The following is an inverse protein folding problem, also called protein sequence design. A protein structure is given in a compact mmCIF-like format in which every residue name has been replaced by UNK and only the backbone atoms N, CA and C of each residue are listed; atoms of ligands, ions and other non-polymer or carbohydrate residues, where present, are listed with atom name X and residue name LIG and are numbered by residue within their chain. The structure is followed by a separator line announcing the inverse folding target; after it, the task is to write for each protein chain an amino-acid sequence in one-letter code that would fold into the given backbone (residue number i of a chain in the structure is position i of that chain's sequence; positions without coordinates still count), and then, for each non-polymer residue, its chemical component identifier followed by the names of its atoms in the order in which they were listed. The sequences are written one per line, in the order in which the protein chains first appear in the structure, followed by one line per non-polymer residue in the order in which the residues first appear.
data_IF_374777422704
#
_entry.id   IF_374777422704
#
_cell.length_a   1.000
_cell.length_b   1.000
_cell.length_c   1.000
_cell.angle_alpha   90.00
_cell.angle_beta   90.00
_cell.angle_gamma   90.00
#
_symmetry.space_group_name_H-M   'P 1'
#
loop_
_entity.id
_entity.type
_entity.pdbx_description
1 polymer ?
#
# COMPACT_ATOMS: atom_id res chain seq x y z
N UNK A 1 16.04 18.53 68.30
CA UNK A 1 15.29 18.45 66.90
C UNK A 1 17.15 19.45 65.67
N UNK A 2 17.96 19.14 65.37
CA UNK A 2 17.77 18.22 64.31
C UNK A 2 19.39 17.55 64.28
N UNK A 3 18.92 16.40 63.82
CA UNK A 3 20.51 15.62 63.49
C UNK A 3 21.69 15.96 62.39
N UNK A 4 23.11 15.79 63.15
CA UNK A 4 24.21 15.69 62.87
C UNK A 4 24.38 15.31 61.43
N UNK A 5 25.66 15.65 60.40
CA UNK A 5 26.86 15.26 59.76
C UNK A 5 26.42 15.23 58.41
N UNK A 6 26.72 15.83 57.39
CA UNK A 6 28.73 15.91 57.05
C UNK A 6 28.39 14.67 56.10
N UNK A 7 28.63 14.67 54.78
CA UNK A 7 29.58 14.12 53.71
C UNK A 7 29.88 14.98 52.25
N UNK A 8 31.43 15.56 52.02
CA UNK A 8 31.73 16.02 50.93
C UNK A 8 32.02 14.94 49.73
N UNK A 9 31.54 15.48 48.75
CA UNK A 9 32.44 15.00 47.64
C UNK A 9 31.77 15.83 46.48
N UNK A 10 32.89 16.64 45.72
CA UNK A 10 32.61 17.52 44.68
C UNK A 10 33.35 16.31 43.08
N UNK A 11 32.47 15.67 42.31
CA UNK A 11 32.74 15.06 41.18
C UNK A 11 31.85 16.26 39.75
N UNK A 12 32.24 17.48 39.40
CA UNK A 12 31.86 18.15 38.01
C UNK A 12 32.06 17.02 36.76
N UNK A 13 30.98 16.41 36.64
CA UNK A 13 31.43 15.85 35.08
C UNK A 13 30.22 16.75 34.41
N UNK A 14 30.93 17.25 33.47
CA UNK A 14 30.13 17.97 32.84
C UNK A 14 30.68 17.30 31.33
N UNK A 15 30.28 16.34 30.79
CA UNK A 15 30.65 16.21 29.35
C UNK A 15 29.12 15.57 28.50
N UNK A 16 28.87 16.45 27.62
CA UNK A 16 29.01 16.30 26.04
C UNK A 16 27.05 14.98 26.03
N UNK A 17 26.47 15.96 25.73
CA UNK A 17 25.02 15.52 25.26
C UNK A 17 25.26 15.15 24.15
N UNK A 18 24.53 13.66 23.55
CA UNK A 18 24.27 12.94 22.09
C UNK A 18 23.32 12.39 23.19
N UNK A 19 22.51 13.05 22.58
CA UNK A 19 20.93 12.44 22.80
C UNK A 19 20.93 11.01 21.51
N UNK A 20 21.05 9.94 22.44
CA UNK A 20 20.06 8.09 22.51
C UNK A 20 18.69 8.90 22.39
N UNK A 21 17.73 9.66 21.28
CA UNK A 21 16.71 9.69 20.85
C UNK A 21 17.02 7.78 20.35
N UNK A 22 16.71 7.16 21.48
CA UNK A 22 15.72 6.14 20.51
C UNK A 22 14.75 5.98 20.39
N UNK A 23 14.15 6.46 19.20
CA UNK A 23 12.82 6.75 18.62
C UNK A 23 12.04 5.25 18.87
N UNK A 24 11.71 5.59 20.14
CA UNK A 24 10.45 4.27 20.03
C UNK A 24 9.98 3.94 18.71
N UNK A 25 9.97 2.82 17.64
CA UNK A 25 9.16 3.17 16.84
C UNK A 25 7.91 2.37 17.03
N UNK A 26 7.32 3.32 17.61
CA UNK A 26 5.71 3.28 17.87
C UNK A 26 5.14 2.97 16.33
N UNK A 27 5.21 1.15 16.24
CA UNK A 27 4.59 0.85 14.92
C UNK A 27 2.79 1.61 15.43
N UNK A 28 2.75 2.44 14.51
CA UNK A 28 1.86 2.37 13.98
C UNK A 28 0.94 1.46 13.68
N UNK A 29 -0.04 1.05 14.12
CA UNK A 29 -1.00 -0.09 13.80
C UNK A 29 -1.60 0.55 12.45
N UNK A 30 -1.12 0.02 11.61
CA UNK A 30 -1.66 0.65 10.21
C UNK A 30 -3.40 0.56 9.96
N UNK A 31 -3.46 2.05 9.60
CA UNK A 31 -5.04 1.67 9.65
C UNK A 31 -5.33 1.91 8.35
N UNK A 32 -6.46 1.08 7.98
CA UNK A 32 -7.44 0.98 6.50
C UNK A 32 -7.45 2.94 6.43
N UNK A 33 -7.80 3.44 5.67
CA UNK A 33 -8.20 4.70 5.31
C UNK A 33 -9.03 4.00 4.01
N UNK A 34 -10.25 4.94 4.34
CA UNK A 34 -11.33 5.18 2.76
C UNK A 34 -11.35 5.39 1.50
N UNK A 35 -11.60 5.05 1.08
CA UNK A 35 -11.02 5.57 -0.29
C UNK A 35 -10.07 4.86 -1.21
N UNK A 36 -10.08 5.32 -2.76
CA UNK A 36 -8.09 5.37 -3.46
C UNK A 36 -7.38 5.83 -3.36
N UNK A 37 -5.86 5.64 -3.24
CA UNK A 37 -5.41 7.06 -3.30
C UNK A 37 -5.30 7.43 -4.57
N UNK A 38 -5.10 8.83 -4.77
CA UNK A 38 -4.95 9.51 -6.14
C UNK A 38 -4.04 9.12 -6.88
N UNK A 39 -2.98 8.60 -6.25
CA UNK A 39 -2.15 7.75 -7.10
C UNK A 39 -2.15 6.98 -8.13
N UNK A 40 -2.82 6.21 -7.40
CA UNK A 40 -4.29 4.58 -8.14
C UNK A 40 -4.78 5.44 -8.69
N UNK A 41 -5.61 6.50 -8.80
CA UNK A 41 -6.76 6.60 -9.93
C UNK A 41 -6.65 6.46 -11.16
N UNK A 42 -7.36 6.08 -11.75
CA UNK A 42 -7.21 6.12 -13.14
C UNK A 42 -7.51 4.98 -14.03
N UNK A 43 -7.50 5.16 -15.60
CA UNK A 43 -7.22 3.73 -15.94
C UNK A 43 -6.54 3.50 -16.45
N UNK A 44 -6.19 1.81 -17.11
CA UNK A 44 -5.12 1.54 -16.50
C UNK A 44 -5.05 0.33 -18.10
N UNK A 45 -4.57 0.23 -18.70
CA UNK A 45 -4.61 -0.64 -19.83
C UNK A 45 -3.13 -1.83 -19.61
N UNK A 46 -3.54 -3.03 -20.34
CA UNK A 46 -2.43 -3.87 -20.23
C UNK A 46 -1.72 -3.96 -20.80
N UNK A 47 -0.68 -3.69 -20.45
CA UNK A 47 0.77 -3.77 -21.53
C UNK A 47 0.96 -5.58 -22.01
N UNK A 48 0.53 -5.00 -23.81
CA UNK A 48 0.39 -6.32 -24.57
C UNK A 48 1.61 -7.06 -24.38
N UNK A 49 1.43 -8.50 -23.82
CA UNK A 49 2.25 -9.52 -24.25
C UNK A 49 1.86 -10.24 -25.25
N UNK A 50 1.75 -10.09 -26.36
CA UNK A 50 2.35 -11.35 -27.45
C UNK A 50 2.18 -12.65 -26.64
N UNK A 51 2.07 -13.72 -27.17
CA UNK A 51 1.76 -15.11 -26.50
C UNK A 51 0.57 -15.35 -25.88
N UNK A 52 -0.28 -15.23 -26.52
CA UNK A 52 -1.59 -16.56 -26.71
C UNK A 52 -2.01 -17.05 -25.21
N UNK A 53 -2.06 -16.79 -23.88
CA UNK A 53 -2.62 -17.23 -22.57
C UNK A 53 -3.75 -16.75 -21.89
N UNK A 54 -4.58 -16.86 -21.84
CA UNK A 54 -5.64 -16.70 -20.59
C UNK A 54 -6.14 -15.68 -20.12
N UNK A 55 -7.66 -15.33 -20.09
CA UNK A 55 -8.61 -14.78 -19.58
C UNK A 55 -8.20 -14.09 -18.25
N UNK A 56 -6.97 -13.10 -18.63
CA UNK A 56 -6.31 -12.06 -17.03
C UNK A 56 -6.84 -10.79 -17.84
N UNK A 57 -7.13 -9.66 -17.16
CA UNK A 57 -7.94 -8.42 -17.10
C UNK A 57 -7.22 -7.62 -17.91
N UNK A 58 -8.50 -7.70 -19.15
CA UNK A 58 -7.80 -6.39 -20.54
C UNK A 58 -7.77 -4.94 -19.75
N UNK A 59 -8.27 -4.23 -19.11
CA UNK A 59 -8.49 -3.15 -18.40
C UNK A 59 -8.72 -3.13 -16.97
N UNK A 60 -8.22 -2.38 -16.23
CA UNK A 60 -8.22 -2.05 -14.81
C UNK A 60 -8.74 -0.64 -14.47
N UNK A 61 -10.12 -0.15 -13.67
CA UNK A 61 -10.19 1.17 -13.72
C UNK A 61 -10.11 1.67 -12.22
N UNK A 62 -9.74 2.59 -11.90
CA UNK A 62 -9.66 2.44 -10.16
C UNK A 62 -9.83 4.06 -9.73
N UNK A 63 -11.11 4.37 -9.01
CA UNK A 63 -11.92 5.35 -8.53
C UNK A 63 -11.88 5.32 -7.17
N UNK A 64 -12.02 6.97 -6.35
CA UNK A 64 -12.38 6.49 -4.97
C UNK A 64 -13.38 5.63 -4.49
N UNK A 65 -14.58 5.35 -5.44
CA UNK A 65 -15.04 4.51 -5.06
C UNK A 65 -15.69 2.77 -5.37
N UNK A 66 -14.43 2.84 -6.29
CA UNK A 66 -14.61 1.43 -7.08
C UNK A 66 -13.13 1.18 -7.87
N UNK A 67 -13.33 -0.21 -7.76
CA UNK A 67 -12.55 -0.94 -8.52
C UNK A 67 -12.85 -1.63 -9.10
N UNK A 68 -12.33 -2.02 -10.46
CA UNK A 68 -13.11 -2.38 -11.96
C UNK A 68 -12.06 -2.93 -12.75
N UNK A 69 -11.97 -4.67 -13.36
CA UNK A 69 -11.40 -5.22 -14.34
C UNK A 69 -12.08 -5.71 -15.05
N UNK A 70 -11.91 -5.80 -16.56
CA UNK A 70 -12.31 -5.99 -17.40
C UNK A 70 -11.62 -7.26 -17.92
N UNK A 71 -12.35 -7.95 -18.56
CA UNK A 71 -13.60 -8.11 -19.46
C UNK A 71 -15.01 -8.25 -18.34
N UNK A 72 -15.76 -7.11 -18.41
CA UNK A 72 -16.53 -6.53 -17.54
C UNK A 72 -17.44 -7.65 -16.44
N UNK A 73 -17.07 -9.11 -16.84
CA UNK A 73 -18.50 -9.77 -16.19
C UNK A 73 -18.35 -10.32 -14.61
N UNK A 74 -16.93 -9.62 -14.05
CA UNK A 74 -16.66 -11.15 -13.22
C UNK A 74 -16.17 -10.40 -11.55
N UNK A 75 -15.41 -8.50 -11.55
CA UNK A 75 -14.71 -7.92 -10.69
C UNK A 75 -14.91 -6.66 -10.62
N UNK A 76 -16.55 -6.14 -10.03
CA UNK A 76 -17.16 -5.34 -9.82
C UNK A 76 -16.38 -5.45 -8.09
N UNK A 77 -15.43 -4.00 -7.90
CA UNK A 77 -15.41 -3.59 -6.59
C UNK A 77 -15.31 -2.68 -5.79
N UNK A 78 -16.65 -2.73 -4.68
CA UNK A 78 -16.72 -0.95 -4.02
C UNK A 78 -16.43 -1.16 -2.40
N UNK A 79 -16.70 0.17 -2.24
CA UNK A 79 -15.74 0.54 -1.10
C UNK A 79 -14.75 0.22 -0.48
N UNK A 80 -13.63 0.78 -1.67
CA UNK A 80 -12.02 0.84 -1.40
C UNK A 80 -11.56 1.00 -0.16
N UNK A 81 -11.27 0.33 0.54
CA UNK A 81 -10.05 0.62 1.16
C UNK A 81 -8.62 0.44 1.17
N UNK A 82 -7.75 1.40 1.45
CA UNK A 82 -6.44 1.19 1.39
C UNK A 82 -5.28 1.21 2.83
N UNK A 83 -4.21 0.46 2.18
CA UNK A 83 -3.06 0.67 3.48
C UNK A 83 -1.94 0.67 3.14
N UNK A 84 -1.19 2.24 3.34
CA UNK A 84 -0.13 2.25 2.86
C UNK A 84 1.08 1.17 3.01
N UNK A 85 1.53 0.58 2.71
CA UNK A 85 2.80 -0.57 3.04
C UNK A 85 4.21 -0.12 2.83
N UNK A 86 4.16 0.53 2.04
CA UNK A 86 5.51 1.04 1.47
C UNK A 86 5.79 2.39 0.55
N UNK A 87 7.12 2.50 -0.18
CA UNK A 87 7.07 3.98 -1.02
C UNK A 87 5.66 3.64 -2.18
N UNK A 88 5.69 2.70 -2.77
CA UNK A 88 5.09 2.61 -4.01
C UNK A 88 3.76 1.36 -3.79
N UNK A 89 3.82 1.01 -2.82
CA UNK A 89 2.81 -0.19 -2.19
C UNK A 89 2.01 -0.48 -1.28
N UNK A 90 0.63 -0.54 -2.07
CA UNK A 90 -0.73 -0.46 -1.13
C UNK A 90 -1.35 -2.04 -1.39
N UNK A 91 -1.94 -1.81 -0.21
CA UNK A 91 -3.28 -2.94 0.23
C UNK A 91 -4.03 -2.35 -0.05
N UNK A 92 -4.99 -3.44 -0.45
CA UNK A 92 -6.38 -2.47 -0.92
C UNK A 92 -6.98 -4.20 -0.02
N UNK A 93 -8.44 -3.59 0.51
CA UNK A 93 -9.34 -4.08 0.96
C UNK A 93 -10.60 -3.30 0.02
N UNK A 94 -11.53 -4.72 -0.61
CA UNK A 94 -11.76 -3.76 -1.29
C UNK A 94 -13.69 -5.37 -1.43
N UNK A 95 -14.86 -5.05 -1.78
CA UNK A 95 -16.12 -5.86 -1.44
C UNK A 95 -16.79 -5.84 -3.07
N UNK A 96 -16.96 -7.32 -3.36
CA UNK A 96 -17.59 -7.42 -4.33
C UNK A 96 -18.75 -6.89 -4.21
N UNK A 97 -19.37 -6.37 -5.79
CA UNK A 97 -20.41 -6.19 -5.84
C UNK A 97 -21.37 -7.15 -5.75
N UNK A 98 -21.40 -8.64 -6.22
CA UNK A 98 -22.44 -9.22 -6.21
C UNK A 98 -21.71 -10.25 -5.18
N UNK A 99 -21.09 -10.20 -3.77
CA UNK A 99 -21.25 -10.91 -2.77
C UNK A 99 -20.75 -9.25 -1.75
N UNK A 100 -21.22 -8.72 -1.02
CA UNK A 100 -20.96 -7.62 -0.15
C UNK A 100 -20.47 -8.12 1.24
N UNK A 101 -20.91 -9.10 1.39
CA UNK A 101 -20.16 -9.97 2.78
C UNK A 101 -18.65 -10.30 2.53
N UNK A 102 -18.82 -10.98 1.27
CA UNK A 102 -17.17 -10.92 0.63
C UNK A 102 -16.57 -9.98 0.48
N UNK A 103 -14.95 -9.98 1.43
CA UNK A 103 -14.30 -9.00 1.45
C UNK A 103 -13.44 -9.46 0.65
N UNK A 104 -12.20 -8.92 -0.36
CA UNK A 104 -11.20 -9.35 -1.50
C UNK A 104 -9.83 -8.27 -0.52
N UNK A 105 -8.77 -8.88 -0.79
CA UNK A 105 -7.52 -8.36 0.01
C UNK A 105 -5.94 -8.58 -1.68
N UNK A 106 -5.52 -7.32 -1.97
CA UNK A 106 -4.94 -7.48 -3.06
C UNK A 106 -3.83 -6.11 -2.49
N UNK A 107 -2.24 -6.25 -2.96
CA UNK A 107 -1.68 -5.87 -3.01
C UNK A 107 -1.29 -5.34 -4.09
N UNK A 108 -1.43 -4.08 -4.51
CA UNK A 108 -0.92 -3.28 -5.60
C UNK A 108 0.06 -2.54 -5.65
N UNK A 109 0.81 -2.68 -6.61
CA UNK A 109 2.24 -1.96 -6.74
C UNK A 109 2.22 -0.76 -8.08
N UNK A 110 2.72 0.88 -7.25
CA UNK A 110 2.77 1.52 -8.43
C UNK A 110 3.81 1.87 -9.05
N UNK A 111 3.85 2.60 -10.00
CA UNK A 111 6.02 2.92 -10.59
C UNK A 111 5.60 3.88 -11.92
N UNK A 112 6.41 4.95 -11.66
CA UNK A 112 6.69 5.73 -12.98
C UNK A 112 7.62 5.38 -13.24
N UNK A 113 7.79 5.47 -14.95
CA UNK A 113 9.30 5.32 -15.49
C UNK A 113 8.51 5.79 -16.95
N UNK A 114 9.50 6.38 -17.84
CA UNK A 114 9.28 7.58 -18.62
C UNK A 114 7.94 8.00 -18.68
N UNK A 115 7.69 9.15 -17.48
CA UNK A 115 6.27 9.71 -18.09
C UNK A 115 5.20 8.65 -17.37
N UNK A 116 5.19 7.55 -18.08
CA UNK A 116 4.29 6.63 -18.24
C UNK A 116 3.87 6.15 -16.82
N UNK A 117 2.82 6.08 -16.15
CA UNK A 117 2.52 5.60 -14.75
C UNK A 117 1.97 4.09 -15.03
N UNK A 118 2.29 2.91 -14.48
CA UNK A 118 2.28 1.50 -13.95
C UNK A 118 1.39 1.22 -13.00
N UNK A 119 0.30 0.13 -12.59
CA UNK A 119 0.03 -0.57 -11.74
C UNK A 119 0.21 -2.34 -11.77
N UNK A 120 1.09 -2.66 -11.11
CA UNK A 120 1.13 -3.83 -10.87
C UNK A 120 0.53 -4.87 -10.35
N UNK A 121 -0.59 -5.71 -10.51
CA UNK A 121 -1.47 -6.47 -10.12
C UNK A 121 -0.30 -7.58 -9.60
N UNK A 122 -0.53 -8.59 -8.79
CA UNK A 122 -0.29 -9.97 -8.28
C UNK A 122 -1.65 -10.74 -8.65
N UNK A 123 -1.16 -11.70 -9.27
CA UNK A 123 -1.89 -13.16 -9.30
C UNK A 123 -1.04 -14.43 -9.33
N UNK A 124 -2.34 -15.65 -8.63
CA UNK A 124 -1.80 -16.39 -8.55
C UNK A 124 -1.75 -17.52 -10.44
N UNK A 125 -1.00 -17.91 -10.63
CA UNK A 125 -0.13 -18.46 -11.59
C UNK A 125 0.66 -20.35 -11.18
N UNK A 126 -0.16 -21.11 -11.29
CA UNK A 126 0.37 -22.49 -11.16
C UNK A 126 1.04 -22.79 -9.66
N UNK A 127 0.20 -22.07 -8.98
CA UNK A 127 0.45 -21.65 -7.30
C UNK A 127 1.94 -20.77 -7.09
N UNK A 128 2.28 -20.00 -8.48
CA UNK A 128 3.24 -18.98 -8.00
C UNK A 128 2.85 -17.94 -7.80
N UNK A 129 3.04 -16.81 -6.75
CA UNK A 129 3.05 -15.54 -7.18
C UNK A 129 3.35 -14.64 -8.34
N UNK A 130 2.62 -14.18 -9.17
CA UNK A 130 3.18 -13.10 -10.23
C UNK A 130 2.55 -12.06 -10.48
N UNK A 131 3.22 -11.21 -11.09
CA UNK A 131 2.62 -9.90 -11.10
C UNK A 131 2.63 -8.79 -12.74
N UNK A 132 1.31 -8.84 -12.74
CA UNK A 132 0.69 -8.26 -14.08
C UNK A 132 0.61 -7.22 -14.59
N UNK A 133 1.59 -6.28 -14.97
CA UNK A 133 2.07 -5.11 -15.05
C UNK A 133 1.07 -4.29 -16.19
N UNK A 134 -0.05 -3.39 -15.88
CA UNK A 134 -0.68 -2.27 -16.77
C UNK A 134 -0.50 -0.93 -16.76
N UNK A 135 -0.16 -0.25 -17.68
CA UNK A 135 -0.15 0.89 -18.22
C UNK A 135 -1.12 2.30 -18.22
N UNK A 136 -0.95 3.24 -17.38
CA UNK A 136 -2.04 4.16 -17.14
C UNK A 136 -1.95 5.00 -18.45
N UNK A 137 -3.21 4.90 -19.40
CA UNK A 137 -3.67 5.84 -19.82
C UNK A 137 -3.75 7.37 -19.66
N UNK A 138 -3.10 7.91 -20.11
CA UNK A 138 -3.41 9.59 -19.89
C UNK A 138 -4.65 9.74 -20.57
N UNK A 139 -5.73 10.19 -20.33
CA UNK A 139 -6.72 11.03 -20.95
C UNK A 139 -6.90 12.61 -21.08
#
# INVERSE_FOLDING_TARGET
MVKRRIITETIVICSCVFGLNCAAVTVHASKWHNGTPNVLRGKYGRAANLYGEHRFWRFATITKYRLYLEPVETAIWIKPKYEKIGANIYYFNVKDVYSPKTSYHFKLTYKISHGIKYLGIPYKNHGKMKTTWYYGHQY
#
